data_IF_834923454033
#
_entry.id   IF_834923454033
#
_cell.length_a   1.000
_cell.length_b   1.000
_cell.length_c   1.000
_cell.angle_alpha   90.00
_cell.angle_beta   90.00
_cell.angle_gamma   90.00
#
_symmetry.space_group_name_H-M   'P 1'
#
loop_
_entity.id
_entity.type
_entity.pdbx_description
1 polymer ?
#
# COMPACT_ATOMS: atom_id res chain seq x y z
N UNK A 1 1.39 29.96 14.79
CA UNK A 1 2.59 29.66 15.62
C UNK A 1 2.06 28.48 16.10
N UNK A 2 2.83 27.22 16.33
CA UNK A 2 4.25 27.12 16.52
C UNK A 2 4.97 26.08 15.70
N UNK A 3 6.07 27.34 15.16
CA UNK A 3 7.07 26.34 14.67
C UNK A 3 8.27 25.79 15.63
N UNK A 4 9.14 24.63 15.86
CA UNK A 4 10.04 23.71 16.52
C UNK A 4 11.37 24.69 16.38
N UNK A 5 11.57 24.04 17.88
CA UNK A 5 13.70 23.96 17.67
C UNK A 5 13.90 22.82 18.20
N UNK A 6 15.26 22.68 17.46
CA UNK A 6 16.63 21.97 19.03
C UNK A 6 16.66 20.64 18.34
N UNK A 7 17.89 20.34 17.28
CA UNK A 7 18.39 19.11 17.42
C UNK A 7 19.21 19.08 16.64
N UNK A 8 20.34 20.45 16.75
CA UNK A 8 21.69 20.10 16.26
C UNK A 8 22.37 19.10 16.63
N UNK A 9 22.91 17.81 15.70
CA UNK A 9 23.73 17.59 16.43
C UNK A 9 25.23 17.49 15.29
N UNK A 10 25.64 18.49 15.57
CA UNK A 10 27.30 18.53 15.65
C UNK A 10 28.31 17.44 16.18
N UNK A 11 29.36 16.51 15.49
CA UNK A 11 30.40 16.41 15.52
C UNK A 11 31.18 15.85 14.45
N UNK A 12 32.20 16.55 14.37
CA UNK A 12 33.52 16.47 13.48
C UNK A 12 34.22 16.14 13.91
N UNK A 13 34.67 14.91 13.10
CA UNK A 13 35.75 14.31 13.39
C UNK A 13 36.96 13.54 12.19
N UNK A 14 37.27 14.40 11.12
CA UNK A 14 39.09 14.19 10.93
C UNK A 14 38.98 12.74 10.48
N UNK A 15 39.15 12.86 9.06
CA UNK A 15 40.18 12.40 8.41
C UNK A 15 41.48 13.05 7.41
N UNK A 16 42.80 13.57 7.91
CA UNK A 16 43.26 13.87 6.95
C UNK A 16 43.94 12.96 6.40
N UNK A 17 43.59 13.10 4.97
CA UNK A 17 45.35 12.64 4.29
C UNK A 17 45.08 13.73 3.51
N UNK A 18 46.48 14.07 3.43
CA UNK A 18 47.47 14.59 1.81
C UNK A 18 47.91 14.06 1.04
N UNK A 19 48.05 14.77 0.00
CA UNK A 19 48.29 14.07 -1.27
C UNK A 19 47.70 14.66 -2.80
N UNK A 20 47.71 15.58 -2.82
CA UNK A 20 48.78 15.75 -3.84
C UNK A 20 48.19 14.33 -5.02
N UNK A 21 47.92 15.10 -6.09
CA UNK A 21 48.05 14.87 -7.56
C UNK A 21 47.39 15.97 -8.32
N UNK A 22 48.02 16.94 -8.83
CA UNK A 22 47.39 18.30 -9.80
C UNK A 22 48.32 17.53 -11.19
N UNK A 23 47.25 17.04 -11.25
CA UNK A 23 47.27 16.32 -13.14
C UNK A 23 46.33 16.94 -13.75
N UNK A 24 47.11 17.67 -14.17
CA UNK A 24 47.16 18.72 -15.57
C UNK A 24 46.56 17.61 -16.89
N UNK A 25 44.98 17.62 -17.53
CA UNK A 25 45.25 17.01 -18.43
C UNK A 25 45.62 17.69 -19.76
N UNK A 26 46.77 17.01 -19.95
CA UNK A 26 47.32 17.41 -21.89
C UNK A 26 46.26 16.98 -22.71
N UNK A 27 45.61 18.37 -23.10
CA UNK A 27 44.74 18.43 -23.86
C UNK A 27 45.52 17.55 -25.40
N UNK A 28 46.61 16.71 -25.65
CA UNK A 28 46.67 16.37 -26.96
C UNK A 28 45.85 15.82 -27.80
N UNK A 29 45.17 17.08 -28.58
CA UNK A 29 44.94 16.37 -29.89
C UNK A 29 46.01 16.14 -30.61
N UNK A 30 46.21 14.79 -30.63
CA UNK A 30 46.75 14.38 -31.82
C UNK A 30 46.19 14.31 -33.22
N UNK A 31 46.15 15.03 -34.14
CA UNK A 31 45.69 15.09 -35.33
C UNK A 31 47.00 14.03 -35.99
N UNK A 32 46.84 13.17 -36.80
CA UNK A 32 47.06 12.27 -37.91
C UNK A 32 47.65 11.67 -37.82
N UNK A 33 47.40 10.03 -38.27
CA UNK A 33 48.64 9.88 -39.27
C UNK A 33 47.89 9.06 -40.32
N UNK A 34 47.70 9.79 -41.28
CA UNK A 34 47.06 8.96 -42.61
C UNK A 34 47.47 7.43 -43.10
N UNK A 35 47.47 6.54 -42.23
CA UNK A 35 47.65 5.32 -43.11
C UNK A 35 47.21 4.73 -44.32
N UNK A 36 48.68 5.14 -45.43
CA UNK A 36 48.08 4.83 -46.83
C UNK A 36 48.01 3.18 -46.49
N UNK A 37 46.69 2.82 -46.93
CA UNK A 37 45.97 1.16 -46.62
C UNK A 37 45.74 1.25 -48.15
N UNK A 38 46.78 0.72 -49.10
CA UNK A 38 47.06 0.13 -50.33
C UNK A 38 45.84 -1.46 -50.08
N UNK A 39 44.71 -1.86 -50.76
CA UNK A 39 44.15 -2.85 -50.94
C UNK A 39 44.29 -4.13 -49.23
N UNK A 40 44.82 -4.11 -48.20
CA UNK A 40 45.05 -4.85 -47.37
C UNK A 40 44.02 -4.19 -45.90
N UNK A 41 43.81 -2.57 -46.10
CA UNK A 41 43.21 -1.58 -45.13
C UNK A 41 41.75 -1.77 -45.65
N UNK A 42 41.41 -2.25 -46.77
CA UNK A 42 39.96 -2.02 -47.07
C UNK A 42 39.73 -3.30 -46.42
N UNK A 43 39.97 -4.61 -46.74
CA UNK A 43 39.57 -5.82 -45.95
C UNK A 43 39.14 -5.91 -44.30
N UNK A 44 40.12 -4.97 -43.70
CA UNK A 44 40.59 -4.85 -42.08
C UNK A 44 38.94 -3.80 -41.87
N UNK A 45 38.97 -2.67 -42.84
CA UNK A 45 37.92 -1.82 -42.85
C UNK A 45 36.56 -2.60 -42.56
N UNK A 46 36.25 -3.42 -44.19
CA UNK A 46 35.78 -4.00 -44.60
C UNK A 46 35.34 -5.06 -43.30
N UNK A 47 36.33 -5.95 -42.40
CA UNK A 47 35.85 -6.46 -41.68
C UNK A 47 35.46 -6.31 -40.50
N UNK A 48 35.85 -4.57 -39.91
CA UNK A 48 35.32 -4.07 -39.00
C UNK A 48 33.47 -3.26 -39.13
N UNK A 49 33.50 -3.29 -40.37
CA UNK A 49 32.22 -2.56 -41.12
C UNK A 49 30.98 -3.94 -40.34
N UNK A 50 31.71 -4.99 -41.26
CA UNK A 50 30.66 -6.24 -40.94
C UNK A 50 30.57 -6.54 -39.58
N UNK A 51 31.58 -6.55 -38.46
CA UNK A 51 31.24 -6.51 -37.57
C UNK A 51 30.51 -6.02 -36.53
N UNK A 52 30.78 -4.72 -36.74
CA UNK A 52 29.57 -3.41 -36.56
C UNK A 52 28.09 -3.38 -37.10
N UNK A 53 27.97 -4.11 -38.33
CA UNK A 53 26.80 -4.55 -38.35
C UNK A 53 26.13 -5.43 -37.83
N UNK A 54 26.65 -6.26 -37.51
CA UNK A 54 26.31 -7.84 -37.21
C UNK A 54 26.06 -7.33 -35.46
N UNK A 55 27.05 -6.77 -34.62
CA UNK A 55 26.38 -6.44 -33.13
C UNK A 55 25.24 -5.07 -33.60
N UNK A 56 24.93 -3.83 -34.50
CA UNK A 56 24.17 -3.60 -34.02
C UNK A 56 22.81 -4.01 -34.58
N UNK A 57 22.93 -5.47 -35.44
CA UNK A 57 21.33 -6.27 -35.90
C UNK A 57 21.20 -6.87 -34.29
N UNK A 58 22.40 -7.58 -33.95
CA UNK A 58 22.01 -8.55 -32.33
C UNK A 58 21.53 -7.45 -31.28
N UNK A 59 21.88 -6.47 -31.06
CA UNK A 59 21.56 -5.55 -30.35
C UNK A 59 19.87 -4.37 -30.50
N UNK A 60 19.75 -4.82 -32.01
CA UNK A 60 18.29 -4.24 -32.22
C UNK A 60 17.72 -5.05 -32.00
N UNK A 61 17.57 -7.03 -32.34
CA UNK A 61 16.49 -7.76 -32.29
C UNK A 61 16.71 -8.39 -30.59
N UNK A 62 17.45 -8.49 -30.06
CA UNK A 62 17.15 -8.68 -28.68
C UNK A 62 16.02 -8.04 -27.36
N UNK A 63 15.89 -6.53 -27.55
CA UNK A 63 14.55 -5.80 -26.37
C UNK A 63 13.15 -6.23 -27.00
N UNK A 64 13.23 -6.77 -28.48
CA UNK A 64 11.90 -7.27 -28.56
C UNK A 64 11.08 -8.65 -27.40
N UNK A 65 11.95 -9.46 -27.19
CA UNK A 65 11.57 -10.66 -26.21
C UNK A 65 11.40 -9.88 -24.83
N UNK A 66 12.17 -9.00 -24.48
CA UNK A 66 11.96 -8.25 -22.77
C UNK A 66 10.62 -7.84 -22.81
N UNK A 67 10.67 -6.90 -24.57
CA UNK A 67 8.81 -6.12 -23.92
C UNK A 67 7.74 -6.91 -23.95
N UNK A 68 7.80 -8.48 -24.20
CA UNK A 68 6.43 -8.95 -24.52
C UNK A 68 6.79 -9.58 -22.79
N UNK A 69 7.44 -9.77 -22.48
CA UNK A 69 7.20 -10.11 -20.56
C UNK A 69 7.10 -9.56 -19.82
N UNK A 70 7.47 -8.02 -20.13
CA UNK A 70 7.11 -6.95 -19.15
C UNK A 70 5.53 -6.26 -19.80
N UNK A 71 5.13 -6.76 -20.98
CA UNK A 71 3.39 -6.39 -20.91
C UNK A 71 2.93 -6.95 -19.70
N UNK A 72 3.02 -8.16 -19.73
CA UNK A 72 2.29 -9.32 -19.09
C UNK A 72 2.32 -9.04 -17.42
N UNK A 73 3.73 -8.64 -16.77
CA UNK A 73 3.57 -8.36 -15.58
C UNK A 73 2.97 -6.78 -15.33
N UNK A 74 3.49 -5.62 -16.32
CA UNK A 74 2.55 -4.71 -16.37
C UNK A 74 0.93 -4.55 -16.02
N UNK A 75 0.46 -5.88 -17.01
CA UNK A 75 -1.11 -6.37 -16.75
C UNK A 75 -1.37 -6.59 -15.33
N UNK A 76 -0.31 -7.61 -15.13
CA UNK A 76 -1.00 -8.34 -13.70
C UNK A 76 -1.14 -7.30 -12.46
N UNK A 77 0.19 -6.14 -12.94
CA UNK A 77 -0.38 -4.95 -11.79
C UNK A 77 -1.12 -4.15 -11.93
N UNK A 78 -1.87 -4.32 -13.20
CA UNK A 78 -2.90 -3.32 -13.13
C UNK A 78 -3.76 -3.94 -12.84
N UNK A 79 -4.53 -5.09 -13.06
CA UNK A 79 -5.26 -6.18 -12.49
C UNK A 79 -5.52 -5.79 -10.96
N UNK A 80 -4.04 -6.17 -10.34
CA UNK A 80 -4.26 -5.93 -8.66
C UNK A 80 -4.15 -4.83 -8.34
N UNK A 81 -3.97 -3.80 -8.95
CA UNK A 81 -4.30 -2.33 -8.66
C UNK A 81 -5.90 -1.57 -8.82
N UNK A 82 -6.13 -2.35 -10.08
CA UNK A 82 -8.10 -2.30 -9.90
C UNK A 82 -8.81 -2.86 -8.99
N UNK A 83 -8.41 -4.07 -8.24
CA UNK A 83 -9.14 -4.59 -7.77
C UNK A 83 -8.39 -4.13 -6.05
N UNK A 84 -7.53 -3.72 -5.81
CA UNK A 84 -7.41 -3.05 -4.58
C UNK A 84 -8.09 -1.67 -4.97
N UNK A 85 -8.37 -0.88 -5.61
CA UNK A 85 -9.49 0.24 -6.19
C UNK A 85 -10.79 0.05 -5.89
N UNK A 86 -11.08 -1.26 -5.87
CA UNK A 86 -12.50 -1.50 -6.02
C UNK A 86 -12.93 -2.20 -4.78
N UNK A 87 -11.88 -2.71 -3.86
CA UNK A 87 -12.09 -2.85 -2.46
C UNK A 87 -11.56 -1.84 -1.31
N UNK A 88 -11.43 -1.02 -1.58
CA UNK A 88 -11.25 0.61 -1.18
C UNK A 88 -12.56 1.06 -1.05
N UNK A 89 -13.36 1.20 -2.76
CA UNK A 89 -14.58 1.68 -2.52
C UNK A 89 -15.60 0.83 -2.03
N UNK A 90 -15.63 -0.08 -1.79
CA UNK A 90 -16.59 -1.07 -1.16
C UNK A 90 -16.01 -0.71 0.44
N UNK A 91 -15.00 -0.89 0.97
CA UNK A 91 -14.60 -0.16 2.62
C UNK A 91 -15.26 0.93 2.82
N UNK A 92 -15.32 1.94 1.84
CA UNK A 92 -14.95 3.33 1.73
C UNK A 92 -16.58 3.30 2.20
N UNK A 93 -17.40 2.65 1.30
CA UNK A 93 -19.11 2.51 1.19
C UNK A 93 -19.61 2.15 3.02
N UNK A 94 -18.79 1.04 3.11
CA UNK A 94 -18.99 0.33 4.69
C UNK A 94 -18.47 1.22 5.89
N UNK A 95 -17.89 1.73 5.69
CA UNK A 95 -17.09 2.68 6.25
C UNK A 95 -18.18 4.02 6.84
N UNK A 96 -18.48 4.64 5.64
CA UNK A 96 -19.67 5.79 5.59
C UNK A 96 -21.24 5.28 6.28
N UNK A 97 -21.76 4.00 5.76
CA UNK A 97 -22.84 3.17 6.35
C UNK A 97 -22.54 3.08 7.58
N UNK A 98 -21.64 2.70 8.16
CA UNK A 98 -21.66 2.20 9.69
C UNK A 98 -20.88 3.89 10.71
N UNK A 99 -20.69 4.60 10.09
CA UNK A 99 -20.72 6.04 10.61
C UNK A 99 -21.77 6.83 10.75
N UNK A 100 -22.68 6.84 9.93
CA UNK A 100 -24.32 6.95 9.93
C UNK A 100 -24.45 6.85 11.13
N UNK A 101 -24.88 8.09 11.87
CA UNK A 101 -25.87 7.85 13.36
C UNK A 101 -27.50 7.52 13.44
N UNK A 102 -27.65 7.46 12.10
CA UNK A 102 -29.28 6.86 12.20
C UNK A 102 -29.38 5.61 11.93
N UNK A 103 -27.56 4.86 11.57
CA UNK A 103 -27.85 3.60 11.43
C UNK A 103 -26.97 3.02 12.83
N UNK A 104 -26.11 3.83 13.06
CA UNK A 104 -25.91 3.39 14.19
C UNK A 104 -27.28 3.26 15.60
N UNK A 105 -27.63 4.35 15.75
CA UNK A 105 -29.21 4.34 16.77
C UNK A 105 -29.91 3.10 16.25
N UNK A 106 -30.21 3.14 14.69
CA UNK A 106 -31.04 1.78 14.55
C UNK A 106 -30.47 0.33 15.21
N UNK A 107 -29.41 0.25 14.31
CA UNK A 107 -29.01 -1.23 15.27
C UNK A 107 -28.30 -1.52 16.43
N UNK A 108 -28.35 -0.03 17.48
CA UNK A 108 -28.29 -0.11 18.89
C UNK A 108 -30.06 -0.25 19.39
N UNK A 109 -30.72 0.47 18.79
CA UNK A 109 -32.02 -0.22 19.48
C UNK A 109 -32.53 -1.12 18.53
N UNK A 110 -32.49 -2.18 17.84
CA UNK A 110 -32.12 -3.59 17.92
C UNK A 110 -31.69 -4.51 18.15
N UNK A 111 -30.27 -4.45 18.91
CA UNK A 111 -29.37 -4.96 19.55
C UNK A 111 -29.04 -4.83 20.78
N UNK A 112 -29.19 -3.81 21.46
CA UNK A 112 -29.03 -3.01 22.54
C UNK A 112 -29.96 -2.88 22.98
N UNK A 113 -31.61 -2.88 22.79
CA UNK A 113 -32.62 -2.38 23.46
C UNK A 113 -32.26 -0.60 23.40
N UNK A 114 -31.31 -0.08 22.92
CA UNK A 114 -31.25 1.63 23.06
C UNK A 114 -32.43 2.45 22.95
N UNK A 115 -32.62 3.34 24.10
CA UNK A 115 -33.69 4.28 24.03
C UNK A 115 -33.07 5.62 24.08
N UNK A 116 -34.07 6.48 23.52
CA UNK A 116 -33.83 8.12 23.70
C UNK A 116 -34.10 8.73 24.61
N UNK A 117 -33.86 10.31 25.10
CA UNK A 117 -34.81 11.08 25.79
C UNK A 117 -35.63 11.00 25.77
N UNK A 118 -36.77 10.76 26.63
CA UNK A 118 -38.03 11.00 26.16
C UNK A 118 -38.74 9.92 25.44
N UNK A 119 -38.10 8.81 25.04
CA UNK A 119 -38.94 7.70 24.65
C UNK A 119 -39.56 7.00 26.13
N UNK A 120 -40.63 5.99 25.95
CA UNK A 120 -41.46 5.44 27.06
C UNK A 120 -41.17 3.42 26.69
N UNK A 121 -40.43 3.14 28.01
CA UNK A 121 -39.88 1.46 27.99
C UNK A 121 -41.04 1.09 28.57
N UNK A 122 -42.18 0.06 27.09
CA UNK A 122 -43.01 -0.80 27.60
C UNK A 122 -42.02 -1.88 28.25
N UNK A 123 -42.88 -2.61 29.57
CA UNK A 123 -42.22 -4.00 30.06
C UNK A 123 -43.40 -5.01 29.78
N UNK A 124 -43.50 -5.73 29.52
CA UNK A 124 -44.18 -7.00 29.31
C UNK A 124 -43.80 -7.98 30.43
N UNK A 125 -44.96 -7.69 31.52
CA UNK A 125 -45.21 -8.28 32.93
C UNK A 125 -46.16 -9.42 32.89
N UNK A 126 -45.45 -10.91 32.78
CA UNK A 126 -46.69 -11.59 33.02
C UNK A 126 -46.96 -11.76 34.82
N UNK A 127 -47.98 -11.95 34.48
CA UNK A 127 -49.22 -12.38 35.66
C UNK A 127 -48.72 -13.54 36.84
N UNK A 128 -48.19 -13.53 38.23
CA UNK A 128 -47.75 -14.92 38.92
C UNK A 128 -48.12 -16.00 39.25
N UNK A 129 -49.88 -16.01 38.84
CA UNK A 129 -50.51 -16.62 38.65
C UNK A 129 -50.29 -17.87 37.42
N UNK A 130 -49.40 -17.73 36.40
CA UNK A 130 -49.39 -18.73 35.35
C UNK A 130 -47.99 -18.85 35.14
N UNK A 131 -46.95 -18.20 35.92
CA UNK A 131 -45.74 -18.90 35.80
C UNK A 131 -45.27 -19.79 36.77
N UNK A 132 -45.32 -21.07 36.24
CA UNK A 132 -44.87 -22.40 37.09
C UNK A 132 -43.28 -22.45 36.89
N UNK A 133 -42.24 -21.66 37.60
CA UNK A 133 -41.32 -21.91 37.85
C UNK A 133 -40.33 -23.11 37.84
N UNK A 134 -39.69 -24.04 37.08
CA UNK A 134 -38.99 -25.02 37.40
C UNK A 134 -38.55 -24.69 38.93
N UNK A 135 -38.41 -26.21 39.81
CA UNK A 135 -37.91 -25.80 40.94
C UNK A 135 -36.37 -25.66 41.50
N UNK A 136 -35.73 -26.28 40.09
CA UNK A 136 -34.30 -26.13 40.32
C UNK A 136 -33.90 -24.32 39.89
N UNK A 137 -35.20 -22.98 39.87
CA UNK A 137 -34.67 -22.13 39.29
C UNK A 137 -35.53 -21.17 40.26
N UNK A 138 -35.81 -22.04 41.64
CA UNK A 138 -36.35 -21.07 42.56
C UNK A 138 -35.04 -20.28 43.55
N UNK A 139 -34.63 -19.26 42.97
CA UNK A 139 -33.39 -17.86 43.61
C UNK A 139 -34.65 -17.80 43.94
N UNK A 140 -34.14 -16.82 45.21
CA UNK A 140 -34.86 -15.89 45.99
C UNK A 140 -35.17 -14.68 44.87
N UNK A 141 -35.86 -13.91 44.39
CA UNK A 141 -36.34 -12.79 43.07
C UNK A 141 -36.29 -12.83 42.22
N UNK A 142 -35.78 -14.26 41.64
CA UNK A 142 -36.31 -14.12 40.12
C UNK A 142 -38.10 -14.35 39.61
N UNK A 143 -38.83 -14.42 40.60
CA UNK A 143 -40.26 -14.84 40.87
C UNK A 143 -40.64 -13.00 40.20
N UNK A 144 -40.20 -11.78 41.11
CA UNK A 144 -40.15 -10.70 40.84
C UNK A 144 -39.59 -10.06 39.73
N UNK A 145 -38.41 -10.53 38.86
CA UNK A 145 -37.71 -10.10 37.74
C UNK A 145 -39.22 -10.16 36.90
N UNK A 146 -39.89 -11.24 37.05
CA UNK A 146 -40.56 -12.05 35.96
C UNK A 146 -42.21 -11.04 36.11
N UNK A 147 -42.44 -10.94 37.33
CA UNK A 147 -43.67 -10.66 37.46
C UNK A 147 -43.74 -9.45 37.87
N UNK A 148 -43.18 -8.55 38.45
CA UNK A 148 -43.00 -6.95 38.88
C UNK A 148 -43.48 -6.40 40.56
N UNK A 149 -43.99 -8.07 41.41
CA UNK A 149 -43.83 -7.93 42.22
C UNK A 149 -43.41 -8.39 43.47
N UNK A 150 -43.15 -8.00 44.52
CA UNK A 150 -42.57 -8.49 46.14
C UNK A 150 -43.64 -8.95 46.82
N UNK A 151 -43.60 -10.50 46.82
CA UNK A 151 -44.28 -10.79 47.58
C UNK A 151 -43.74 -11.22 49.09
#
# INVERSE_FOLDING_TARGET
>A
MTEPPDAERGDQSRDKNAGVFRDSLPTRVSRFTSFRLGLIGRRSVASVVVIAGLILVGVSLLPLRQYREQSGAIEQKQQELSALEELRAELQTKLDRAKNPKEIERIARKQMSYVSEGDEIFRVVVPSDIVDLPRAWYLPGVKYLITGKID
#
